data_IF_003818026689
#
_entry.id   IF_003818026689
#
_cell.length_a   1.000
_cell.length_b   1.000
_cell.length_c   1.000
_cell.angle_alpha   90.00
_cell.angle_beta   90.00
_cell.angle_gamma   90.00
#
_symmetry.space_group_name_H-M   'P 1'
#
loop_
_entity.id
_entity.type
_entity.pdbx_description
1 polymer ?
#
# COMPACT_ATOMS: atom_id res chain seq x y z
N UNK A 1 -6.14 28.11 -9.14
CA UNK A 1 -6.05 27.84 -7.98
C UNK A 1 -5.66 26.47 -7.61
N UNK A 2 -4.95 26.21 -6.12
CA UNK A 2 -4.39 24.96 -5.92
C UNK A 2 -5.88 24.29 -4.65
N UNK A 3 -5.32 22.37 -4.97
CA UNK A 3 -6.14 21.71 -4.58
C UNK A 3 -5.83 20.16 -4.76
N UNK A 4 -6.18 19.23 -3.92
CA UNK A 4 -6.11 18.16 -3.38
C UNK A 4 -7.18 17.29 -4.24
N UNK A 5 -6.70 16.32 -5.01
CA UNK A 5 -7.51 15.36 -5.71
C UNK A 5 -8.18 14.22 -4.79
N UNK A 6 -9.14 14.06 -4.63
CA UNK A 6 -10.21 13.26 -3.54
C UNK A 6 -10.92 12.04 -3.88
N UNK A 7 -11.12 12.46 -5.37
CA UNK A 7 -11.71 10.91 -5.92
C UNK A 7 -11.53 11.76 -7.32
N UNK A 8 -11.65 10.00 -8.39
CA UNK A 8 -11.54 10.00 -9.35
C UNK A 8 -11.98 8.73 -10.04
N UNK A 9 -13.06 9.64 -11.07
CA UNK A 9 -13.73 8.61 -11.44
C UNK A 9 -13.87 8.16 -13.28
N UNK A 10 -12.03 8.19 -13.57
CA UNK A 10 -11.76 7.83 -14.53
C UNK A 10 -11.52 9.31 -15.79
N UNK A 11 -13.15 9.66 -15.48
CA UNK A 11 -12.92 11.21 -16.77
C UNK A 11 -13.28 12.39 -15.46
N UNK A 12 -13.42 12.07 -14.55
CA UNK A 12 -13.34 13.56 -13.72
C UNK A 12 -12.75 12.98 -11.97
N UNK A 13 -12.68 13.94 -12.35
CA UNK A 13 -11.51 14.47 -10.31
C UNK A 13 -12.32 15.25 -9.53
N UNK A 14 -12.82 14.52 -8.53
CA UNK A 14 -13.25 16.06 -7.43
C UNK A 14 -12.07 16.22 -6.80
N UNK A 15 -11.80 17.84 -6.59
CA UNK A 15 -10.57 18.44 -5.99
C UNK A 15 -11.63 19.26 -5.03
N UNK A 16 -10.45 19.02 -3.48
CA UNK A 16 -10.90 19.94 -2.58
C UNK A 16 -9.74 21.10 -2.68
N UNK A 17 -10.36 22.47 -3.27
CA UNK A 17 -9.63 23.66 -2.36
C UNK A 17 -8.92 23.88 -1.32
N UNK A 18 -8.19 25.15 -1.64
CA UNK A 18 -7.55 25.62 -0.26
C UNK A 18 -8.41 26.17 0.54
N UNK A 19 -9.92 26.68 0.03
CA UNK A 19 -10.90 27.31 0.43
C UNK A 19 -11.61 26.45 1.01
N UNK A 20 -11.58 25.05 0.74
CA UNK A 20 -12.50 23.78 1.38
C UNK A 20 -13.63 23.38 0.58
N UNK A 21 -13.39 24.40 -0.40
CA UNK A 21 -14.59 23.90 -1.69
C UNK A 21 -14.59 22.96 -2.61
N UNK A 22 -15.48 21.81 -2.84
CA UNK A 22 -14.78 20.63 -3.99
C UNK A 22 -15.53 20.80 -5.15
N UNK A 23 -14.12 20.77 -6.01
CA UNK A 23 -14.92 21.23 -7.68
C UNK A 23 -14.34 20.22 -8.55
N UNK A 24 -15.22 19.65 -9.53
CA UNK A 24 -15.51 18.93 -10.39
C UNK A 24 -14.90 18.88 -11.78
N UNK A 25 -13.49 18.53 -11.63
CA UNK A 25 -12.92 18.56 -12.71
C UNK A 25 -12.35 17.59 -13.81
N UNK A 26 -12.08 18.14 -14.81
CA UNK A 26 -11.38 17.01 -16.12
C UNK A 26 -10.10 17.90 -16.65
N UNK A 27 -9.20 16.72 -16.83
CA UNK A 27 -8.25 17.24 -17.71
C UNK A 27 -8.29 17.62 -18.63
N UNK A 28 -6.88 18.95 -19.19
CA UNK A 28 -7.01 19.57 -20.36
C UNK A 28 -6.38 18.46 -21.54
N UNK A 29 -6.75 18.08 -22.59
CA UNK A 29 -6.77 17.35 -23.48
C UNK A 29 -4.87 16.99 -23.82
N UNK A 30 -3.71 17.89 -23.82
CA UNK A 30 -2.69 18.24 -24.18
C UNK A 30 -1.81 17.22 -22.40
N UNK A 31 -2.42 17.03 -21.79
CA UNK A 31 -1.78 16.55 -20.51
C UNK A 31 -0.94 15.29 -20.68
N UNK A 32 0.15 15.43 -20.68
CA UNK A 32 1.71 14.26 -20.63
C UNK A 32 2.09 14.28 -19.63
N UNK A 33 2.33 13.53 -18.57
CA UNK A 33 3.23 14.04 -17.30
C UNK A 33 4.66 13.26 -18.25
N UNK A 34 5.61 14.04 -18.18
CA UNK A 34 6.78 13.49 -18.66
C UNK A 34 7.39 12.56 -17.62
N UNK A 35 7.28 11.05 -18.50
CA UNK A 35 8.19 9.71 -18.17
C UNK A 35 7.10 8.92 -17.37
N UNK A 36 6.27 8.85 -17.44
CA UNK A 36 5.14 7.84 -17.09
C UNK A 36 3.80 7.96 -17.95
N UNK A 37 4.18 6.29 -18.59
CA UNK A 37 2.79 5.67 -19.35
C UNK A 37 1.87 5.20 -18.51
N UNK A 38 0.73 6.07 -18.33
CA UNK A 38 -0.36 5.91 -17.62
C UNK A 38 -1.66 6.26 -18.53
N UNK A 39 -2.60 5.64 -18.63
CA UNK A 39 -3.69 5.85 -19.48
C UNK A 39 -4.67 7.29 -18.41
N UNK A 40 -4.15 7.31 -17.22
CA UNK A 40 -4.98 7.81 -15.93
C UNK A 40 -3.67 8.67 -15.18
N UNK A 41 -3.12 9.76 -15.47
CA UNK A 41 -1.58 10.33 -15.05
C UNK A 41 -1.96 10.78 -13.46
N UNK A 42 -3.23 10.67 -13.01
CA UNK A 42 -4.00 11.95 -12.01
C UNK A 42 -4.55 10.46 -11.17
N UNK A 43 -3.84 10.77 -9.50
CA UNK A 43 -4.27 9.79 -8.45
C UNK A 43 -5.25 10.35 -7.50
N UNK A 44 -5.62 9.98 -7.06
CA UNK A 44 -5.90 10.19 -5.21
C UNK A 44 -5.20 10.43 -4.30
N UNK A 45 -5.05 11.91 -3.91
CA UNK A 45 -3.90 12.34 -3.13
C UNK A 45 -2.81 13.57 -3.91
N UNK A 46 -3.29 13.74 -4.87
CA UNK A 46 -2.46 14.51 -6.29
C UNK A 46 -2.72 15.95 -5.38
N UNK A 47 -1.71 16.80 -5.35
CA UNK A 47 -2.06 18.19 -5.30
C UNK A 47 -1.94 18.83 -6.56
N UNK A 48 -2.74 19.76 -7.38
CA UNK A 48 -3.22 20.04 -8.70
C UNK A 48 -3.36 21.42 -8.67
N UNK A 49 -3.14 22.06 -9.93
CA UNK A 49 -3.29 23.19 -10.33
C UNK A 49 -4.94 23.45 -10.97
N UNK A 50 -5.53 23.96 -10.42
CA UNK A 50 -7.56 24.22 -11.05
C UNK A 50 -6.97 25.41 -11.94
N UNK A 51 -7.72 25.26 -13.46
CA UNK A 51 -7.86 26.62 -14.28
C UNK A 51 -9.75 26.83 -14.71
N UNK A 52 -10.02 27.49 -14.42
CA UNK A 52 -12.12 27.52 -14.94
C UNK A 52 -11.65 28.42 -15.96
N UNK A 53 -12.02 27.72 -16.81
CA UNK A 53 -12.44 28.59 -18.33
C UNK A 53 -13.51 29.48 -18.12
N UNK A 54 -13.89 30.34 -19.47
CA UNK A 54 -15.11 31.10 -19.02
C UNK A 54 -16.86 30.48 -19.32
N UNK A 55 -16.47 29.56 -19.42
CA UNK A 55 -18.03 28.00 -19.46
C UNK A 55 -18.49 28.00 -17.68
N UNK A 56 -17.00 28.14 -17.02
CA UNK A 56 -17.37 27.81 -16.08
C UNK A 56 -16.97 25.87 -15.58
N UNK A 57 -16.36 25.75 -16.36
CA UNK A 57 -15.97 24.56 -16.36
C UNK A 57 -14.44 24.33 -16.04
N UNK A 58 -13.96 23.78 -14.98
CA UNK A 58 -12.70 23.61 -14.39
C UNK A 58 -11.91 22.35 -14.57
N UNK A 59 -10.84 22.40 -15.35
CA UNK A 59 -9.75 21.71 -15.84
C UNK A 59 -8.39 21.83 -14.88
N UNK A 60 -7.64 20.29 -14.92
CA UNK A 60 -6.35 20.71 -14.09
C UNK A 60 -5.89 20.80 -15.32
N UNK A 61 -4.65 21.50 -14.69
CA UNK A 61 -4.16 22.20 -15.74
C UNK A 61 -2.02 21.61 -15.68
N UNK A 62 -2.04 20.95 -14.11
CA UNK A 62 -0.50 20.63 -13.75
C UNK A 62 -0.73 19.87 -12.25
N UNK A 63 0.23 18.72 -12.30
CA UNK A 63 0.19 18.35 -10.85
C UNK A 63 1.66 18.36 -10.32
N UNK A 64 1.49 18.94 -8.92
CA UNK A 64 3.07 18.68 -8.15
C UNK A 64 3.55 17.93 -8.42
N UNK A 65 4.78 18.20 -8.01
CA UNK A 65 6.28 16.72 -7.64
C UNK A 65 5.12 16.27 -6.11
N UNK A 66 5.50 14.26 -6.36
CA UNK A 66 5.03 13.34 -5.65
C UNK A 66 6.00 13.11 -4.52
N UNK A 67 6.04 13.34 -3.15
CA UNK A 67 6.70 12.98 -2.36
C UNK A 67 6.85 11.25 -2.77
N UNK A 68 5.74 10.60 -3.26
CA UNK A 68 5.51 8.84 -3.06
C UNK A 68 4.33 8.60 -3.75
N UNK A 69 4.10 7.34 -4.44
CA UNK A 69 2.97 6.94 -5.30
C UNK A 69 3.16 5.25 -4.90
N UNK A 70 1.85 4.73 -5.13
CA UNK A 70 1.40 3.54 -5.13
C UNK A 70 0.78 3.15 -6.46
N UNK A 71 1.57 2.23 -7.17
CA UNK A 71 0.58 2.00 -8.74
C UNK A 71 0.14 0.20 -8.20
N UNK A 72 -0.92 0.12 -9.48
CA UNK A 72 -1.29 -1.82 -9.29
C UNK A 72 -0.68 -1.87 -10.58
N UNK A 73 0.06 -2.96 -10.92
CA UNK A 73 -0.20 -3.47 -12.67
C UNK A 73 -2.09 -3.86 -13.26
N UNK A 74 -1.67 -3.68 -14.25
CA UNK A 74 -2.91 -3.81 -14.93
C UNK A 74 -2.67 -5.21 -15.50
N UNK A 75 -3.73 -6.21 -14.59
CA UNK A 75 -3.59 -8.07 -15.17
C UNK A 75 -3.71 -8.36 -16.22
N UNK A 76 -3.75 -7.62 -17.60
CA UNK A 76 -4.01 -7.87 -18.50
C UNK A 76 -2.55 -7.31 -19.92
N UNK A 77 -1.82 -8.11 -20.22
CA UNK A 77 -1.21 -7.61 -21.09
C UNK A 77 -0.60 -6.67 -21.82
N UNK A 78 -1.03 -5.50 -21.40
CA UNK A 78 -0.62 -4.19 -21.25
C UNK A 78 0.24 -3.34 -19.98
N UNK A 79 1.54 -2.72 -20.84
CA UNK A 79 2.40 -2.44 -20.03
C UNK A 79 1.68 -0.81 -19.59
N UNK A 80 0.37 -1.11 -18.97
CA UNK A 80 0.10 0.04 -18.53
C UNK A 80 0.08 -0.06 -16.58
N UNK A 81 0.59 1.10 -16.59
CA UNK A 81 0.56 1.11 -14.87
C UNK A 81 -0.45 2.35 -14.58
N UNK A 82 -1.02 1.69 -13.49
CA UNK A 82 -2.36 2.56 -12.82
C UNK A 82 -1.53 3.18 -11.33
N UNK A 83 -1.23 4.36 -11.65
CA UNK A 83 -1.51 4.81 -9.89
C UNK A 83 -2.75 4.89 -8.80
N UNK A 84 -2.70 4.65 -7.73
CA UNK A 84 -3.70 4.14 -7.42
C UNK A 84 -3.58 5.08 -5.76
N UNK A 85 -2.58 5.96 -5.67
CA UNK A 85 -2.86 6.87 -5.09
C UNK A 85 -1.22 7.79 -4.74
N UNK A 86 -1.57 8.71 -4.17
CA UNK A 86 0.29 9.59 -4.34
C UNK A 86 0.05 10.42 -3.21
N UNK A 87 1.56 10.87 -2.65
CA UNK A 87 1.64 11.69 -1.08
C UNK A 87 1.02 11.48 -0.17
N UNK A 88 1.45 9.68 -0.45
CA UNK A 88 1.12 9.45 1.41
C UNK A 88 1.86 9.59 2.49
N UNK A 89 1.60 9.59 3.62
CA UNK A 89 2.16 9.79 4.78
C UNK A 89 2.48 8.17 5.44
N UNK A 90 1.91 7.16 5.18
CA UNK A 90 2.04 5.95 5.76
C UNK A 90 0.83 4.86 5.07
N UNK A 91 1.06 4.20 4.70
CA UNK A 91 0.36 2.76 4.63
C UNK A 91 0.34 1.86 5.66
N UNK A 92 -1.42 1.41 6.20
CA UNK A 92 -1.80 0.16 7.12
C UNK A 92 -1.76 -1.23 6.37
N UNK A 93 -1.29 -1.89 6.93
CA UNK A 93 -1.48 -3.32 6.20
C UNK A 93 -1.72 -4.13 7.13
N UNK A 94 -3.27 -4.34 6.96
CA UNK A 94 -4.14 -5.27 8.06
C UNK A 94 -3.87 -6.79 7.28
N UNK A 95 -3.17 -7.52 8.79
CA UNK A 95 -3.01 -8.80 8.60
C UNK A 95 -3.91 -9.63 9.50
N UNK A 96 -3.73 -10.85 9.36
CA UNK A 96 -4.70 -12.10 10.04
C UNK A 96 -3.66 -13.44 10.06
N UNK A 97 -3.53 -14.04 11.78
CA UNK A 97 -2.99 -15.24 11.79
C UNK A 97 -4.17 -15.85 11.25
N UNK A 98 -5.33 -15.99 11.29
CA UNK A 98 -5.76 -17.24 10.83
C UNK A 98 -7.44 -16.15 10.43
N UNK A 99 -8.25 -16.91 9.63
CA UNK A 99 -9.70 -16.48 9.33
C UNK A 99 -9.85 -15.21 8.42
N UNK A 100 -8.87 -14.90 7.09
CA UNK A 100 -8.24 -16.08 6.51
C UNK A 100 -6.70 -16.03 7.02
N UNK A 101 -5.83 -16.75 6.72
CA UNK A 101 -4.80 -16.58 6.74
C UNK A 101 -3.83 -15.62 6.10
N UNK A 102 -2.77 -14.95 6.80
CA UNK A 102 -2.16 -14.04 5.79
C UNK A 102 -0.52 -13.77 5.81
N UNK A 103 0.19 -14.83 4.98
CA UNK A 103 0.90 -15.50 4.55
C UNK A 103 2.44 -14.49 4.84
N UNK A 104 3.25 -14.61 5.41
CA UNK A 104 5.02 -14.15 5.94
C UNK A 104 5.85 -13.53 4.22
N UNK A 105 5.29 -14.73 3.32
CA UNK A 105 5.78 -14.18 1.99
C UNK A 105 4.91 -12.85 1.58
N UNK A 106 3.62 -12.93 1.80
CA UNK A 106 2.77 -11.68 1.39
C UNK A 106 2.92 -10.48 1.68
N UNK A 107 3.49 -10.27 3.42
CA UNK A 107 3.79 -9.56 4.35
C UNK A 107 4.98 -8.61 3.83
N UNK A 108 5.69 -9.45 3.65
CA UNK A 108 7.48 -9.60 3.26
C UNK A 108 7.22 -8.91 1.80
N UNK A 109 6.85 -9.02 0.66
CA UNK A 109 6.26 -8.91 -0.55
C UNK A 109 5.91 -7.30 -0.40
N UNK A 110 4.87 -7.45 0.37
CA UNK A 110 3.91 -5.67 0.74
C UNK A 110 5.05 -4.95 1.67
N UNK A 111 5.97 -5.17 2.07
CA UNK A 111 6.91 -4.13 2.71
C UNK A 111 7.84 -3.79 1.93
N UNK A 112 8.69 -5.07 1.27
CA UNK A 112 9.38 -4.56 0.04
C UNK A 112 9.00 -3.87 -1.16
N UNK A 113 8.05 -3.90 -1.20
CA UNK A 113 7.40 -3.10 -2.48
C UNK A 113 6.90 -1.68 -1.80
N UNK A 114 6.32 -1.47 -0.99
CA UNK A 114 6.46 -0.17 -0.13
C UNK A 114 7.78 0.78 0.48
N UNK A 115 8.40 0.20 0.65
CA UNK A 115 10.16 0.63 0.53
C UNK A 115 10.48 1.16 -1.09
N UNK A 116 10.27 0.28 -1.93
CA UNK A 116 10.64 0.81 -3.54
C UNK A 116 9.54 2.44 -3.48
N UNK A 117 8.85 2.43 -3.04
CA UNK A 117 7.69 3.56 -3.39
C UNK A 117 7.83 4.42 -2.26
N UNK A 118 8.83 3.89 -1.22
CA UNK A 118 9.23 5.20 -0.46
C UNK A 118 7.69 5.26 0.82
N UNK A 119 6.77 4.78 0.78
CA UNK A 119 5.43 4.44 1.94
C UNK A 119 6.25 3.85 3.44
N UNK A 120 5.84 4.78 3.95
CA UNK A 120 6.02 4.13 5.43
C UNK A 120 4.96 3.19 5.57
N UNK A 121 5.17 1.80 6.28
CA UNK A 121 4.29 0.70 6.40
C UNK A 121 4.08 0.49 8.06
N UNK A 122 3.12 0.36 8.81
CA UNK A 122 2.72 -0.06 9.60
C UNK A 122 1.90 -1.29 9.35
N UNK A 123 1.70 -2.48 10.35
CA UNK A 123 1.22 -3.53 10.13
C UNK A 123 0.00 -3.74 11.85
N UNK A 124 -1.29 -4.16 11.04
CA UNK A 124 -2.34 -4.18 12.04
C UNK A 124 -2.20 -5.76 11.81
N UNK A 125 -2.34 -6.09 13.04
CA UNK A 125 -2.76 -7.89 13.63
C UNK A 125 -4.06 -7.48 13.63
N UNK A 126 -5.38 -7.81 13.23
CA UNK A 126 -6.79 -8.14 13.19
C UNK A 126 -7.01 -9.17 14.07
N UNK A 127 -8.56 -9.15 14.01
CA UNK A 127 -9.25 -10.55 14.52
C UNK A 127 -8.37 -10.77 16.06
N UNK A 128 -7.69 -10.15 17.01
CA UNK A 128 -7.51 -10.60 18.13
C UNK A 128 -8.11 -11.59 19.21
N UNK A 129 -9.57 -10.83 18.86
CA UNK A 129 -10.52 -11.81 19.44
C UNK A 129 -10.55 -13.28 19.08
N UNK A 130 -10.18 -13.98 18.37
CA UNK A 130 -10.78 -15.07 17.86
C UNK A 130 -9.44 -16.25 17.86
N UNK A 131 -8.10 -15.47 18.39
CA UNK A 131 -7.15 -16.38 18.18
C UNK A 131 -7.26 -17.20 19.68
N UNK A 132 -6.50 -18.15 19.04
CA UNK A 132 -5.86 -19.35 20.38
C UNK A 132 -4.69 -18.91 20.83
N UNK A 133 -4.38 -19.62 22.33
CA UNK A 133 -3.27 -19.47 22.69
C UNK A 133 -2.05 -19.72 21.75
N UNK A 134 -2.10 -20.81 20.68
CA UNK A 134 -0.56 -20.83 20.04
C UNK A 134 -1.07 -19.30 18.81
N UNK A 135 -1.82 -19.05 18.41
CA UNK A 135 -1.82 -17.75 17.44
C UNK A 135 -1.94 -16.76 18.22
N UNK A 136 -1.68 -16.46 19.34
CA UNK A 136 -1.47 -15.38 20.09
C UNK A 136 0.19 -15.34 20.02
N UNK A 137 0.70 -16.66 21.05
CA UNK A 137 2.41 -16.70 20.54
C UNK A 137 2.42 -16.94 19.01
N UNK A 138 2.44 -17.39 18.42
CA UNK A 138 2.45 -16.76 16.83
C UNK A 138 2.89 -15.47 16.23
N UNK A 139 1.64 -15.02 16.93
CA UNK A 139 1.62 -13.39 16.17
C UNK A 139 2.42 -12.67 16.97
N UNK A 140 2.65 -13.10 18.09
CA UNK A 140 3.71 -12.20 19.08
C UNK A 140 5.30 -12.31 18.55
N UNK A 141 5.35 -13.36 18.26
CA UNK A 141 6.94 -13.78 17.28
C UNK A 141 6.81 -12.72 15.98
N UNK A 142 5.79 -12.67 15.79
CA UNK A 142 5.86 -11.71 13.91
C UNK A 142 6.10 -10.62 14.45
N UNK A 143 5.31 -10.01 15.45
CA UNK A 143 5.61 -8.71 16.15
C UNK A 143 6.42 -8.28 17.00
N UNK A 144 7.39 -9.16 17.23
CA UNK A 144 8.82 -9.14 17.87
C UNK A 144 9.25 -8.49 16.47
N UNK A 145 9.84 -9.72 15.19
CA UNK A 145 10.22 -9.82 14.67
C UNK A 145 10.50 -8.26 13.42
N UNK A 146 8.63 -7.91 13.24
CA UNK A 146 8.52 -6.60 12.38
C UNK A 146 9.33 -5.58 12.85
N UNK A 147 8.84 -5.49 14.56
CA UNK A 147 8.78 -4.28 14.99
C UNK A 147 10.82 -4.16 15.60
N UNK A 148 11.61 -5.20 15.48
CA UNK A 148 12.84 -5.18 15.04
C UNK A 148 13.53 -5.09 14.24
N UNK A 149 12.57 -4.81 12.95
CA UNK A 149 13.24 -4.93 11.86
C UNK A 149 12.69 -2.91 11.20
N UNK A 150 11.58 -2.90 12.32
CA UNK A 150 11.21 -1.01 12.55
C UNK A 150 10.09 -0.94 11.78
N UNK A 151 9.24 -1.67 11.63
CA UNK A 151 8.21 -1.37 11.10
C UNK A 151 7.15 -1.42 12.67
N UNK A 152 6.23 -0.71 12.57
CA UNK A 152 5.25 -0.51 14.00
C UNK A 152 4.24 -1.61 13.69
N UNK A 153 4.33 -2.28 14.71
CA UNK A 153 2.91 -3.20 14.80
C UNK A 153 2.02 -3.07 15.71
N UNK A 154 0.29 -3.37 15.88
CA UNK A 154 -0.87 -2.84 16.54
C UNK A 154 -1.60 -3.92 16.54
N UNK A 155 -2.33 -4.93 17.65
CA UNK A 155 -3.18 -5.79 17.90
C UNK A 155 -4.18 -5.14 17.99
N UNK A 156 -5.10 -5.82 16.88
CA UNK A 156 -6.75 -5.23 16.83
C UNK A 156 -7.69 -6.20 16.84
N UNK A 157 -8.49 -5.78 17.49
CA UNK A 157 -10.18 -6.09 17.63
C UNK A 157 -10.93 -5.27 16.72
N UNK A 158 -11.11 -5.56 15.69
CA UNK A 158 -11.88 -4.13 14.80
C UNK A 158 -13.56 -4.82 14.94
N UNK A 159 -13.99 -5.67 15.78
CA UNK A 159 -14.73 -6.62 15.96
C UNK A 159 -15.97 -5.71 17.58
N UNK A 160 -14.35 -5.46 18.41
CA UNK A 160 -14.91 -5.54 20.18
C UNK A 160 -13.97 -4.00 19.94
N UNK A 161 -13.27 -3.74 18.99
CA UNK A 161 -12.82 -1.93 19.22
C UNK A 161 -11.65 -2.09 20.09
N UNK A 162 -11.48 -3.28 20.55
CA UNK A 162 -9.99 -3.27 21.09
C UNK A 162 -8.62 -2.58 20.00
N UNK A 163 -7.79 -1.84 20.58
CA UNK A 163 -7.05 -0.95 19.75
C UNK A 163 -7.37 -0.25 18.98
N UNK A 164 -8.76 0.15 18.24
CA UNK A 164 -8.71 1.32 17.61
C UNK A 164 -8.67 2.66 18.20
N UNK A 165 -8.13 3.26 19.02
CA UNK A 165 -8.56 4.37 19.81
C UNK A 165 -6.58 4.82 19.56
N UNK A 166 -5.69 3.48 19.51
CA UNK A 166 -4.60 3.90 19.30
C UNK A 166 -4.35 3.95 17.91
N UNK A 167 -5.14 3.26 16.94
CA UNK A 167 -5.08 3.29 15.19
C UNK A 167 -5.69 5.04 14.96
N UNK A 168 -6.69 5.71 15.34
CA UNK A 168 -7.36 6.77 15.19
C UNK A 168 -6.58 8.17 15.59
N UNK A 169 -5.59 7.33 16.87
CA UNK A 169 -4.70 8.44 17.03
C UNK A 169 -3.32 8.75 15.97
N UNK A 170 -3.52 7.56 15.68
CA UNK A 170 -1.69 7.02 14.74
C UNK A 170 -2.42 7.78 13.20
N UNK A 171 -3.57 7.75 12.99
CA UNK A 171 -4.31 8.66 11.90
C UNK A 171 -4.31 9.59 11.84
N UNK A 172 -4.21 10.49 12.94
CA UNK A 172 -4.60 11.96 12.86
C UNK A 172 -3.72 12.50 12.29
N UNK A 173 -4.21 13.49 11.16
CA UNK A 173 -3.13 14.39 10.58
C UNK A 173 -2.51 13.96 9.10
N UNK A 174 -2.94 12.66 9.13
CA UNK A 174 -1.56 11.85 7.83
C UNK A 174 -2.51 11.79 6.85
N UNK A 175 -2.16 11.43 5.66
CA UNK A 175 -2.83 10.37 4.88
C UNK A 175 -2.07 9.13 4.82
N UNK A 176 -3.45 8.38 4.46
CA UNK A 176 -3.30 7.12 5.12
C UNK A 176 -3.86 6.06 4.33
N UNK A 177 -3.16 5.28 3.63
CA UNK A 177 -3.87 3.79 2.95
C UNK A 177 -4.04 2.69 3.73
N UNK A 178 -5.13 2.47 3.50
CA UNK A 178 -5.71 0.78 4.28
C UNK A 178 -5.34 -0.34 2.72
N UNK A 179 -4.47 -1.20 3.43
CA UNK A 179 -4.44 -2.33 2.36
C UNK A 179 -4.43 -3.77 3.40
N UNK A 180 -4.62 -4.69 2.44
CA UNK A 180 -4.60 -5.98 3.22
C UNK A 180 -5.62 -7.16 2.60
N UNK A 181 -5.40 -8.41 2.28
CA UNK A 181 -6.13 -9.40 1.87
C UNK A 181 -8.03 -9.12 1.80
N UNK A 182 -8.61 -10.12 0.88
CA UNK A 182 -9.81 -10.01 1.44
C UNK A 182 -10.12 -10.71 2.67
N UNK A 183 -11.32 -10.27 3.48
CA UNK A 183 -11.52 -10.97 4.60
C UNK A 183 -10.93 -11.03 6.01
N UNK A 184 -9.60 -9.88 6.11
CA UNK A 184 -9.03 -9.52 7.04
C UNK A 184 -9.54 -8.50 7.77
N UNK A 185 -11.15 -8.33 7.43
CA UNK A 185 -11.51 -7.31 8.62
C UNK A 185 -11.14 -5.36 8.03
N UNK A 186 -10.75 -5.36 6.56
CA UNK A 186 -10.70 -4.46 6.49
C UNK A 186 -11.99 -2.90 6.67
N UNK A 187 -13.15 -3.64 6.21
CA UNK A 187 -14.25 -2.99 5.91
C UNK A 187 -14.97 -3.00 7.68
N UNK A 188 -14.77 -3.72 8.32
CA UNK A 188 -15.07 -3.79 9.73
C UNK A 188 -14.14 -2.72 10.54
N UNK A 189 -12.95 -2.48 10.20
CA UNK A 189 -12.15 -1.47 10.75
C UNK A 189 -11.93 -0.31 10.78
N UNK A 190 -12.70 0.12 9.09
CA UNK A 190 -13.01 1.27 8.85
C UNK A 190 -14.50 1.87 9.04
N UNK A 191 -15.22 1.14 9.33
CA UNK A 191 -16.90 1.14 10.25
C UNK A 191 -15.95 1.54 11.86
N UNK A 192 -15.49 1.07 12.26
CA UNK A 192 -14.97 1.41 13.75
C UNK A 192 -13.80 2.62 13.61
N UNK A 193 -13.04 3.04 12.66
CA UNK A 193 -12.48 4.31 13.11
C UNK A 193 -13.42 5.08 12.27
N UNK A 194 -14.58 4.89 11.18
CA UNK A 194 -15.64 6.12 10.78
C UNK A 194 -17.16 5.59 10.77
N UNK A 195 -17.70 5.61 11.83
CA UNK A 195 -18.99 4.78 11.56
C UNK A 195 -20.10 5.74 11.07
N UNK A 196 -19.82 7.04 10.59
CA UNK A 196 -20.60 7.47 10.21
C UNK A 196 -20.31 6.93 8.36
N UNK A 197 -19.83 6.51 8.00
CA UNK A 197 -19.50 6.04 6.75
C UNK A 197 -19.86 4.71 6.27
N UNK A 198 -20.84 4.22 7.12
CA UNK A 198 -21.65 2.36 7.49
C UNK A 198 -21.13 2.10 5.99
N UNK A 199 -19.85 1.35 6.08
CA UNK A 199 -19.83 0.48 5.14
C UNK A 199 -20.44 -0.50 5.59
N UNK A 200 -20.92 -1.33 3.95
CA UNK A 200 -21.37 -2.61 3.97
C UNK A 200 -20.48 -3.48 4.52
N UNK A 201 -20.48 -4.39 5.90
CA UNK A 201 -19.15 -5.44 6.05
C UNK A 201 -19.36 -6.66 4.89
N UNK A 202 -18.56 -7.20 4.24
CA UNK A 202 -18.56 -8.44 3.48
C UNK A 202 -19.02 -7.70 1.71
N UNK A 203 -19.00 -6.78 1.65
CA UNK A 203 -18.94 -6.12 0.18
C UNK A 203 -18.65 -5.07 -0.17
N UNK A 204 -17.35 -4.64 0.41
CA UNK A 204 -16.52 -4.03 -0.37
C UNK A 204 -16.15 -3.68 -2.15
N UNK A 205 -16.20 -5.01 -2.15
CA UNK A 205 -16.22 -5.38 -3.39
C UNK A 205 -17.74 -4.84 -4.39
N UNK A 206 -18.67 -4.89 -3.66
CA UNK A 206 -19.62 -4.40 -4.57
C UNK A 206 -20.56 -3.25 -4.20
N UNK A 207 -19.82 -2.58 -3.45
CA UNK A 207 -20.38 -1.49 -3.04
C UNK A 207 -19.81 -0.12 -4.44
N UNK A 208 -19.30 -0.83 -5.02
CA UNK A 208 -18.58 0.17 -6.61
C UNK A 208 -19.07 -0.46 -7.34
N UNK A 209 -19.68 -2.09 -7.11
CA UNK A 209 -20.51 -3.13 -8.43
C UNK A 209 -21.91 -2.30 -9.21
N UNK A 210 -22.45 -1.28 -8.35
CA UNK A 210 -23.73 -1.18 -9.08
C UNK A 210 -23.21 -0.25 -10.58
N UNK A 211 -23.01 -0.59 -11.27
CA UNK A 211 -23.15 -0.41 -13.10
C UNK A 211 -21.89 -0.50 -13.41
N UNK A 212 -21.63 -1.13 -14.16
CA UNK A 212 -20.45 -1.20 -15.33
C UNK A 212 -19.00 -1.66 -15.15
N UNK A 213 -18.21 -2.48 -15.50
CA UNK A 213 -16.80 -2.41 -16.16
C UNK A 213 -15.98 -1.76 -14.63
N UNK A 214 -15.38 -2.91 -14.11
CA UNK A 214 -13.78 -3.28 -13.60
C UNK A 214 -13.11 -2.28 -13.71
N UNK A 215 -13.51 -0.83 -13.45
CA UNK A 215 -12.50 -0.01 -13.00
C UNK A 215 -12.55 1.01 -11.41
N UNK A 216 -11.57 -0.16 -10.89
CA UNK A 216 -11.63 0.50 -9.43
C UNK A 216 -11.09 1.76 -8.99
N UNK A 217 -12.25 2.65 -8.81
CA UNK A 217 -11.37 4.02 -8.60
C UNK A 217 -11.42 4.67 -6.77
N UNK A 218 -10.25 4.52 -6.60
CA UNK A 218 -9.55 5.14 -5.49
C UNK A 218 -10.77 6.42 -4.53
N UNK A 219 -10.65 6.72 -3.52
CA UNK A 219 -11.24 7.90 -2.97
C UNK A 219 -10.99 7.76 -1.10
N UNK A 220 -10.64 9.18 -1.30
CA UNK A 220 -9.93 9.84 -0.08
C UNK A 220 -11.14 10.37 0.81
N UNK A 221 -11.40 9.80 2.08
CA UNK A 221 -12.31 10.09 3.16
C UNK A 221 -11.58 10.65 4.20
N UNK A 222 -12.29 12.04 4.44
CA UNK A 222 -11.51 12.82 5.23
C UNK A 222 -11.93 12.14 6.99
N UNK A 223 -11.31 12.45 7.57
CA UNK A 223 -10.83 11.70 9.17
C UNK A 223 -11.20 13.11 9.98
N UNK A 224 -12.16 12.84 10.89
CA UNK A 224 -12.44 14.23 12.11
C UNK A 224 -12.01 15.02 12.81
N UNK A 225 -10.32 13.66 13.28
CA UNK A 225 -9.17 14.96 13.59
C UNK A 225 -8.22 15.16 12.64
N UNK A 226 -8.90 15.46 11.15
CA UNK A 226 -7.93 16.04 10.06
C UNK A 226 -7.35 14.61 9.63
N UNK A 227 -6.60 14.89 8.46
CA UNK A 227 -6.10 13.57 7.39
C UNK A 227 -7.47 13.19 6.79
N UNK A 228 -6.70 12.01 5.60
CA UNK A 228 -7.54 11.09 5.34
C UNK A 228 -7.29 9.64 5.06
N UNK A 229 -8.33 9.02 5.00
CA UNK A 229 -8.03 7.56 4.90
C UNK A 229 -8.13 7.19 3.05
N UNK A 230 -7.52 6.93 2.60
CA UNK A 230 -7.48 6.25 1.29
C UNK A 230 -8.12 4.36 1.33
N UNK A 231 -9.22 4.25 0.96
CA UNK A 231 -9.22 3.09 0.40
C UNK A 231 -8.94 2.46 -0.84
N UNK A 232 -8.85 1.41 -1.20
CA UNK A 232 -8.74 1.28 -2.21
C UNK A 232 -8.97 -0.35 -2.75
N UNK A 233 -10.29 -0.44 -3.21
CA UNK A 233 -10.96 -2.24 -3.31
C UNK A 233 -10.00 -3.18 -4.14
N UNK A 234 -9.59 -4.28 -4.07
CA UNK A 234 -9.08 -4.93 -4.02
C UNK A 234 -7.40 -4.49 -4.90
N UNK A 235 -7.06 -4.50 -3.62
CA UNK A 235 -5.35 -4.38 -3.76
C UNK A 235 -5.55 -5.58 -3.36
N UNK A 236 -5.16 -6.72 -4.06
CA UNK A 236 -4.65 -8.34 -3.68
C UNK A 236 -3.41 -8.14 -3.87
N UNK A 237 -2.50 -7.55 -3.51
CA UNK A 237 -1.13 -7.34 -3.38
C UNK A 237 -0.87 -6.24 -4.59
N UNK A 238 0.50 -5.64 -4.18
CA UNK A 238 1.80 -4.81 -5.22
C UNK A 238 2.37 -5.77 -5.87
N UNK A 239 2.39 -5.55 -7.20
CA UNK A 239 3.03 -5.58 -8.34
C UNK A 239 4.34 -5.38 -7.63
N UNK A 240 5.26 -6.64 -7.78
CA UNK A 240 6.76 -5.98 -7.72
C UNK A 240 7.05 -5.15 -8.98
N UNK A 241 6.66 -3.70 -8.90
CA UNK A 241 6.95 -3.24 -10.65
C UNK A 241 8.66 -2.59 -10.88
N UNK A 242 9.12 -3.39 -11.80
CA UNK A 242 10.46 -3.19 -12.46
C UNK A 242 11.68 -2.66 -11.57
N UNK A 243 11.93 -3.41 -10.30
CA UNK A 243 13.07 -3.21 -9.69
C UNK A 243 13.31 -4.70 -10.43
N UNK A 244 14.83 -4.10 -10.82
CA UNK A 244 15.90 -5.04 -10.80
C UNK A 244 16.43 -5.71 -9.87
N UNK A 245 16.60 -7.40 -10.51
CA UNK A 245 16.90 -8.11 -9.47
C UNK A 245 17.90 -7.91 -8.47
N UNK A 246 19.21 -7.19 -8.59
CA UNK A 246 20.36 -7.04 -7.90
C UNK A 246 19.95 -5.23 -6.58
N UNK A 247 18.37 -4.89 -6.95
CA UNK A 247 17.79 -3.94 -6.17
C UNK A 247 16.86 -4.56 -5.06
N UNK A 248 16.42 -5.83 -5.52
CA UNK A 248 15.53 -6.23 -4.64
C UNK A 248 15.95 -6.69 -2.49
N UNK A 249 17.03 -6.83 -2.79
CA UNK A 249 17.66 -7.01 -1.51
C UNK A 249 17.80 -5.49 -0.50
N UNK A 250 18.14 -4.27 -1.56
CA UNK A 250 18.19 -3.22 -1.12
C UNK A 250 16.75 -2.53 -0.40
N UNK A 251 15.67 -3.49 -0.52
CA UNK A 251 14.64 -3.01 -0.13
C UNK A 251 13.63 -4.28 1.02
N UNK A 252 15.02 -5.10 1.61
CA UNK A 252 14.60 -5.57 2.44
C UNK A 252 15.55 -5.03 4.05
N UNK A 253 14.97 -4.09 4.56
CA UNK A 253 15.67 -3.50 5.38
C UNK A 253 17.64 -4.03 5.87
N UNK A 254 17.58 -5.23 6.90
CA UNK A 254 18.13 -6.02 7.35
C UNK A 254 19.33 -6.62 6.35
N UNK A 255 18.34 -7.36 5.19
CA UNK A 255 19.60 -7.86 4.48
C UNK A 255 20.43 -6.41 3.73
N UNK A 256 19.51 -5.39 3.25
CA UNK A 256 20.73 -3.75 2.77
C UNK A 256 21.66 -3.41 4.12
N UNK A 257 21.21 -3.58 5.02
CA UNK A 257 22.23 -3.22 6.14
C UNK A 257 23.59 -4.38 6.09
N UNK A 258 23.09 -6.12 6.06
CA UNK A 258 24.37 -6.94 6.24
C UNK A 258 24.97 -6.97 5.40
N UNK A 259 24.45 -6.33 3.78
CA UNK A 259 24.79 -6.32 2.37
C UNK A 259 25.58 -5.49 2.48
N UNK A 260 26.16 -4.53 3.00
CA UNK A 260 27.84 -3.44 2.91
C UNK A 260 28.58 -4.42 3.37
N UNK A 261 28.86 -5.77 3.79
CA UNK A 261 30.12 -6.15 4.65
C UNK A 261 30.06 -7.71 3.60
N UNK A 262 29.39 -7.92 2.57
CA UNK A 262 29.68 -8.45 1.19
C UNK A 262 30.50 -8.51 0.79
N UNK A 263 31.41 -9.53 0.24
CA UNK A 263 33.04 -9.40 -0.37
C UNK A 263 32.61 -8.93 -1.91
N UNK A 264 31.47 -8.93 -2.41
CA UNK A 264 31.13 -8.50 -3.80
C UNK A 264 30.25 -7.83 -3.82
N UNK A 265 30.28 -6.68 -4.39
CA UNK A 265 29.35 -5.48 -4.42
C UNK A 265 28.18 -5.42 -5.38
N UNK A 266 28.15 -6.77 -6.02
CA UNK A 266 26.90 -7.26 -6.51
C UNK A 266 26.32 -8.37 -6.27
N UNK A 267 26.35 -8.24 -5.06
CA UNK A 267 25.60 -9.68 -4.05
C UNK A 267 24.71 -10.22 -4.27
N UNK A 268 24.08 -11.08 -4.96
CA UNK A 268 22.65 -11.38 -5.05
C UNK A 268 22.31 -12.45 -3.56
N UNK A 269 23.07 -12.52 -3.11
CA UNK A 269 22.81 -13.33 -1.53
C UNK A 269 22.37 -14.82 -1.30
N UNK A 270 22.38 -15.11 -2.78
CA UNK A 270 22.35 -16.55 -2.81
C UNK A 270 23.56 -18.13 -2.64
N UNK A 271 24.34 -17.26 -3.52
CA UNK A 271 26.02 -18.59 -3.60
C UNK A 271 26.84 -17.93 -3.64
N UNK A 272 26.84 -16.66 -3.37
CA UNK A 272 28.34 -16.09 -3.71
C UNK A 272 29.12 -16.64 -1.94
N UNK A 273 30.55 -16.84 -2.35
CA UNK A 273 31.54 -17.04 -1.72
C UNK A 273 31.72 -15.81 -0.40
N UNK A 274 31.51 -16.04 0.52
CA UNK A 274 31.97 -14.41 1.64
C UNK A 274 30.71 -13.82 1.42
N UNK A 275 29.82 -14.28 1.37
CA UNK A 275 28.36 -13.47 1.72
C UNK A 275 27.83 -13.26 2.68
N UNK A 276 27.80 -11.69 3.84
CA UNK A 276 27.44 -11.20 5.13
C UNK A 276 25.68 -11.63 4.89
N UNK A 277 24.99 -11.13 4.65
CA UNK A 277 23.42 -11.49 4.42
C UNK A 277 23.47 -13.40 4.77
N UNK A 278 23.78 -14.31 4.32
CA UNK A 278 23.79 -15.76 4.35
C UNK A 278 24.22 -15.82 5.83
N UNK A 279 26.31 -15.58 6.09
CA UNK A 279 26.06 -15.60 7.36
C UNK A 279 25.51 -15.18 8.39
N UNK A 280 24.66 -13.71 8.19
CA UNK A 280 24.01 -13.22 9.23
C UNK A 280 22.24 -14.45 9.71
N UNK A 281 22.41 -14.83 8.22
CA UNK A 281 21.44 -15.96 8.62
C UNK A 281 21.39 -17.05 9.33
N UNK A 282 22.50 -17.71 8.95
CA UNK A 282 22.84 -19.05 9.45
C UNK A 282 23.19 -18.42 11.12
N UNK A 283 23.83 -17.17 11.54
CA UNK A 283 23.65 -16.52 12.61
C UNK A 283 22.41 -16.33 13.65
N UNK A 284 21.29 -16.71 12.98
CA UNK A 284 20.42 -15.96 13.48
C UNK A 284 19.52 -14.63 13.55
N UNK A 285 20.19 -13.73 12.99
CA UNK A 285 20.52 -12.42 13.16
C UNK A 285 19.52 -11.92 11.93
N UNK A 286 19.34 -12.41 10.15
CA UNK A 286 17.94 -12.22 9.65
C UNK A 286 17.29 -13.35 9.83
N UNK A 287 16.14 -12.78 10.08
CA UNK A 287 14.66 -14.25 10.09
C UNK A 287 15.06 -15.10 8.53
N UNK A 288 15.11 -16.25 9.11
CA UNK A 288 14.98 -17.23 7.74
C UNK A 288 13.87 -17.20 6.74
N UNK A 289 12.68 -16.65 7.60
CA UNK A 289 11.33 -16.51 6.81
C UNK A 289 11.70 -15.57 6.28
N UNK A 290 12.18 -14.41 6.91
CA UNK A 290 12.95 -12.93 5.43
C UNK A 290 13.47 -13.17 4.39
N UNK A 291 14.70 -14.13 4.98
CA UNK A 291 15.60 -14.51 3.86
C UNK A 291 14.71 -15.47 2.45
N UNK A 292 13.90 -16.21 2.95
CA UNK A 292 13.25 -17.09 2.04
C UNK A 292 11.92 -15.95 1.45
N UNK A 293 11.49 -15.37 2.01
CA UNK A 293 10.77 -14.29 1.22
C UNK A 293 11.31 -13.54 0.18
N UNK A 294 12.83 -12.96 0.28
CA UNK A 294 13.43 -12.13 -0.36
C UNK A 294 13.74 -13.28 -1.72
N UNK A 295 14.27 -14.63 -1.45
CA UNK A 295 14.77 -15.59 -2.27
C UNK A 295 13.61 -15.93 -3.32
N UNK A 296 11.95 -15.90 -2.85
CA UNK A 296 10.89 -16.51 -3.19
C UNK A 296 10.98 -14.70 -4.11
N UNK A 297 11.13 -13.67 -4.16
CA UNK A 297 10.73 -12.60 -5.28
C UNK A 297 12.07 -12.56 -5.55
N UNK A 298 13.18 -13.61 -5.88
CA UNK A 298 14.10 -13.37 -7.43
C UNK A 298 13.79 -14.17 -7.92
N UNK A 299 13.20 -15.81 -7.28
CA UNK A 299 12.42 -16.61 -8.39
C UNK A 299 11.40 -16.08 -9.26
N UNK A 300 10.27 -15.35 -8.77
CA UNK A 300 9.50 -14.81 -9.38
C UNK A 300 9.81 -13.92 -10.54
N UNK A 301 10.99 -13.34 -10.93
CA UNK A 301 11.19 -12.41 -11.55
C UNK A 301 11.57 -13.51 -12.83
N UNK A 302 12.65 -14.09 -12.46
CA UNK A 302 13.90 -14.87 -13.20
C UNK A 302 12.91 -15.77 -13.98
N UNK A 303 11.15 -16.33 -13.60
CA UNK A 303 10.48 -17.36 -14.60
C UNK A 303 9.90 -16.33 -15.39
N UNK A 304 9.10 -14.90 -15.30
CA UNK A 304 8.35 -14.55 -15.42
C UNK A 304 6.75 -14.42 -15.04
N UNK A 305 6.74 -15.26 -14.10
CA UNK A 305 5.72 -16.10 -13.23
C UNK A 305 4.87 -14.57 -12.43
N UNK A 306 5.34 -13.85 -12.68
CA UNK A 306 4.05 -12.48 -12.13
C UNK A 306 2.55 -12.51 -12.69
N UNK A 307 2.05 -14.22 -12.25
CA UNK A 307 0.75 -14.67 -12.85
C UNK A 307 0.02 -15.14 -11.38
N UNK A 308 -0.77 -14.63 -11.03
CA UNK A 308 -1.76 -15.09 -10.00
C UNK A 308 -1.23 -15.62 -8.82
N UNK A 309 -0.52 -14.77 -7.81
CA UNK A 309 -0.62 -15.36 -6.04
C UNK A 309 -1.92 -14.75 -5.83
N UNK A 310 -3.39 -15.76 -6.22
CA UNK A 310 -4.42 -15.99 -5.18
C UNK A 310 -5.23 -15.06 -5.24
#
# INVERSE_FOLDING_TARGET
>A
MRGLVIKNTGSWYQVKTEDGKLVDCKIKGNFRLKGIRSTNPIAVGDYVQIIINNEGTAFISEIEDRKNYIIRRASNLSKQSHILAANLDQCMLIITINYPETSTIFIDRFLATAEAYRVPVKLIFNKIDRYTEDDIRYMDGLINLYTYIGYPCFKVSALNETGIEEIKKDLEGKVTLLSGNSGVGKSTLINAIMPELKVKTGEISDYHNKGMHTTTFSEMFPLANGGYLIDTPGIKGFGTFDMKEEEVGHYFKEIFEYSANCKYGNCTHRHEPGCAVREAVEQHLISESRYTSYLNMLEDKEEGKYRSAF
#
